data_IF_442835675310
#
_entry.id   IF_442835675310
#
_cell.length_a   1.000
_cell.length_b   1.000
_cell.length_c   1.000
_cell.angle_alpha   90.00
_cell.angle_beta   90.00
_cell.angle_gamma   90.00
#
_symmetry.space_group_name_H-M   'P 1'
#
loop_
_entity.id
_entity.type
_entity.pdbx_description
1 polymer ?
#
# COMPACT_ATOMS: atom_id res chain seq x y z
N UNK A 1 -17.69 3.45 -0.50
CA UNK A 1 -16.59 4.04 -0.93
C UNK A 1 -15.14 4.15 0.10
N UNK A 2 -15.43 3.68 1.11
CA UNK A 2 -14.10 3.27 1.85
C UNK A 2 -13.17 1.99 1.29
N UNK A 3 -14.22 1.28 0.73
CA UNK A 3 -13.62 -0.23 0.46
C UNK A 3 -12.99 -0.67 -1.33
N UNK A 4 -13.44 1.03 -2.03
CA UNK A 4 -12.92 0.70 -3.73
C UNK A 4 -11.33 1.00 -3.44
N UNK A 5 -11.30 2.28 -2.45
CA UNK A 5 -9.04 2.26 -2.25
C UNK A 5 -8.97 1.12 -2.12
N UNK A 6 -9.30 0.03 -0.73
CA UNK A 6 -8.65 -1.03 -0.18
C UNK A 6 -8.21 -2.05 -1.48
N UNK A 7 -9.31 -2.25 -2.48
CA UNK A 7 -9.73 -3.10 -3.20
C UNK A 7 -8.63 -2.86 -4.42
N UNK A 8 -7.90 -1.26 -4.70
CA UNK A 8 -7.03 -0.92 -5.86
C UNK A 8 -5.95 -1.14 -4.97
N UNK A 9 -5.68 -0.30 -4.20
CA UNK A 9 -4.41 -1.21 -3.21
C UNK A 9 -4.20 -2.31 -2.93
N UNK A 10 -5.05 -3.56 -2.52
CA UNK A 10 -4.91 -4.65 -3.07
C UNK A 10 -4.54 -5.07 -3.91
N UNK A 11 -4.71 -4.94 -4.94
CA UNK A 11 -4.95 -5.02 -6.10
C UNK A 11 -3.56 -4.64 -7.15
N UNK A 12 -2.83 -3.71 -6.17
CA UNK A 12 -1.51 -2.73 -6.97
C UNK A 12 -0.46 -4.09 -6.14
N UNK A 13 -0.94 -4.16 -4.93
CA UNK A 13 0.04 -4.54 -3.90
C UNK A 13 0.55 -6.24 -4.42
N UNK A 14 -0.94 -6.77 -5.07
CA UNK A 14 -0.53 -8.18 -6.00
C UNK A 14 -0.13 -8.19 -7.37
N UNK A 15 0.07 -7.13 -7.74
CA UNK A 15 0.50 -7.00 -8.82
C UNK A 15 2.62 -7.09 -8.60
N UNK A 16 2.84 -6.76 -7.60
CA UNK A 16 3.57 -6.36 -7.20
C UNK A 16 4.16 -7.67 -6.32
N UNK A 17 3.69 -8.15 -5.66
CA UNK A 17 3.49 -9.21 -4.98
C UNK A 17 4.38 -10.41 -5.41
N UNK A 18 4.63 -11.71 -5.14
CA UNK A 18 5.02 -12.92 -5.47
C UNK A 18 3.65 -13.73 -6.23
N UNK A 19 3.44 -14.26 -7.26
CA UNK A 19 1.92 -14.79 -7.76
C UNK A 19 1.82 -16.26 -7.38
N UNK A 20 2.33 -16.43 -6.08
CA UNK A 20 1.54 -17.42 -5.45
C UNK A 20 0.40 -16.77 -4.21
N UNK A 21 -0.03 -15.63 -4.15
CA UNK A 21 -0.88 -15.42 -2.73
C UNK A 21 -2.41 -15.01 -3.66
N UNK A 22 -2.67 -15.38 -3.92
CA UNK A 22 -4.30 -15.62 -4.42
C UNK A 22 -5.99 -15.05 -3.22
N UNK A 23 -5.03 -15.20 -2.35
CA UNK A 23 -5.73 -14.55 -1.09
C UNK A 23 -4.95 -13.13 -0.25
N UNK A 24 -4.32 -12.19 -0.73
CA UNK A 24 -4.28 -11.25 -0.24
C UNK A 24 -5.86 -10.42 0.26
N UNK A 25 -5.65 -10.42 1.39
CA UNK A 25 -6.22 -9.75 2.62
C UNK A 25 -5.60 -9.05 3.20
N UNK A 26 -6.63 -8.35 3.98
CA UNK A 26 -6.45 -6.96 4.84
C UNK A 26 -5.46 -7.76 6.00
N UNK A 27 -5.44 -8.40 6.22
CA UNK A 27 -5.02 -9.62 7.44
C UNK A 27 -3.30 -9.75 6.88
N UNK A 28 -3.48 -10.32 5.25
CA UNK A 28 -1.66 -10.26 4.96
C UNK A 28 -0.90 -9.37 5.28
N UNK A 29 0.30 -10.28 5.41
CA UNK A 29 1.63 -9.61 5.64
C UNK A 29 1.95 -8.83 4.30
N UNK A 30 2.98 -7.68 4.75
CA UNK A 30 3.77 -7.47 3.30
C UNK A 30 5.00 -8.32 3.08
N UNK A 31 5.37 -8.21 4.21
CA UNK A 31 6.85 -8.99 4.05
C UNK A 31 6.63 -10.70 3.82
N UNK A 32 5.03 -11.51 3.92
CA UNK A 32 4.54 -12.58 3.35
C UNK A 32 4.74 -12.67 2.06
N UNK A 33 3.73 -11.31 1.24
CA UNK A 33 3.93 -11.17 -0.22
C UNK A 33 5.26 -11.15 -1.26
N UNK A 34 6.42 -10.79 -0.36
CA UNK A 34 7.90 -10.63 -1.07
C UNK A 34 7.94 -9.11 -0.84
N UNK A 35 7.07 -8.15 -0.67
CA UNK A 35 7.12 -6.96 -0.79
C UNK A 35 8.32 -6.33 -0.03
N UNK A 36 9.65 -6.40 -0.38
CA UNK A 36 10.71 -5.97 0.07
C UNK A 36 10.72 -4.03 -0.29
N UNK A 37 11.91 -2.97 0.43
CA UNK A 37 11.70 -2.24 0.74
C UNK A 37 11.69 -1.62 -0.85
N UNK A 38 12.23 -2.63 -2.06
CA UNK A 38 12.47 -2.14 -2.94
C UNK A 38 11.14 -1.89 -3.82
N UNK A 39 10.56 -2.82 -3.69
CA UNK A 39 8.62 -2.77 -4.35
C UNK A 39 7.81 -2.09 -3.46
N UNK A 40 7.98 -1.59 -2.12
CA UNK A 40 7.69 -0.28 -1.36
C UNK A 40 8.16 1.04 -2.01
N UNK A 41 9.16 0.96 -2.51
CA UNK A 41 9.29 2.41 -3.24
C UNK A 41 9.05 2.02 -4.22
N UNK A 42 8.71 1.43 -4.95
CA UNK A 42 7.46 1.47 -6.38
C UNK A 42 6.29 1.74 -6.39
N UNK A 43 5.69 1.10 -5.02
CA UNK A 43 3.99 1.14 -4.91
C UNK A 43 3.85 2.60 -4.40
N UNK A 44 5.23 2.83 -3.89
CA UNK A 44 4.69 4.50 -3.34
C UNK A 44 4.53 5.30 -4.53
N UNK A 45 5.57 5.20 -5.30
CA UNK A 45 5.74 6.32 -6.58
C UNK A 45 4.30 5.56 -7.33
N UNK A 46 3.78 5.06 -7.57
CA UNK A 46 2.80 4.57 -8.24
C UNK A 46 1.35 4.92 -7.88
N UNK A 47 1.25 4.94 -6.31
CA UNK A 47 0.34 5.67 -5.71
C UNK A 47 0.48 7.19 -5.71
N UNK A 48 1.74 8.08 -5.95
CA UNK A 48 2.20 9.42 -5.58
C UNK A 48 1.52 9.85 -7.09
N UNK A 49 1.80 9.08 -8.25
CA UNK A 49 1.17 9.32 -9.76
C UNK A 49 -0.21 9.55 -9.76
N UNK A 50 -0.55 8.25 -9.22
CA UNK A 50 -1.94 7.54 -9.32
C UNK A 50 -2.85 8.27 -8.67
N UNK A 51 -2.43 8.79 -6.93
CA UNK A 51 -3.49 9.53 -6.45
C UNK A 51 -3.01 11.08 -6.31
N UNK A 52 -1.84 11.83 -7.95
CA UNK A 52 -1.77 12.55 -7.29
C UNK A 52 -1.55 13.20 -5.52
N UNK A 53 -1.03 12.47 -5.01
CA UNK A 53 -1.13 12.56 -3.68
C UNK A 53 1.23 12.89 -3.70
N UNK A 54 1.36 13.32 -2.65
CA UNK A 54 3.03 13.28 -2.20
C UNK A 54 3.02 12.72 -1.07
N UNK A 55 4.25 11.58 -0.90
CA UNK A 55 4.29 11.07 0.06
C UNK A 55 5.35 11.89 1.25
N UNK A 56 5.29 12.01 2.13
CA UNK A 56 6.15 12.70 3.26
C UNK A 56 7.28 11.46 3.55
N UNK A 57 8.25 11.70 3.69
CA UNK A 57 9.48 10.72 4.04
C UNK A 57 8.66 9.99 5.51
N UNK A 58 8.32 11.01 6.54
CA UNK A 58 7.59 10.26 8.06
C UNK A 58 6.54 9.71 7.66
N UNK A 59 6.11 9.33 6.28
CA UNK A 59 4.84 7.80 5.45
C UNK A 59 5.69 7.21 5.03
N UNK A 60 6.58 7.33 4.54
CA UNK A 60 7.52 6.21 4.11
C UNK A 60 8.09 5.26 5.18
N UNK A 61 8.38 6.04 6.39
CA UNK A 61 8.86 5.45 7.50
C UNK A 61 7.44 4.51 8.30
N UNK A 62 6.29 5.36 8.35
CA UNK A 62 5.10 4.93 8.43
C UNK A 62 4.91 3.44 8.05
N UNK A 63 5.21 3.85 6.55
CA UNK A 63 4.98 2.24 5.51
C UNK A 63 5.91 1.25 6.02
N UNK A 64 7.27 1.49 6.32
CA UNK A 64 8.27 0.88 6.38
C UNK A 64 7.84 -0.33 7.43
N UNK A 65 6.82 -0.05 8.68
CA UNK A 65 6.62 0.02 9.83
C UNK A 65 5.34 -1.19 9.63
N UNK A 66 4.66 -0.84 8.95
CA UNK A 66 3.48 -1.75 8.55
C UNK A 66 3.59 -3.21 8.07
N UNK A 67 3.08 -3.42 8.62
CA UNK A 67 3.10 -4.96 9.33
C UNK A 67 2.27 -5.61 8.17
N UNK A 68 0.82 -5.32 7.88
CA UNK A 68 -0.39 -6.03 6.79
C UNK A 68 -0.54 -4.87 6.12
N UNK A 69 -1.48 -5.58 5.09
CA UNK A 69 -1.94 -4.82 3.61
C UNK A 69 -3.00 -3.72 4.21
N UNK A 70 -3.58 -4.20 5.48
CA UNK A 70 -4.63 -3.54 6.11
C UNK A 70 -4.31 -2.00 6.56
N UNK A 71 -2.99 -2.50 7.37
CA UNK A 71 -2.10 -0.98 7.72
C UNK A 71 -2.02 -0.04 6.52
N UNK A 72 -1.73 -0.53 5.57
CA UNK A 72 -1.06 -0.13 4.29
C UNK A 72 -2.29 0.65 3.30
N UNK A 73 -3.61 0.45 3.58
CA UNK A 73 -4.84 0.76 3.08
C UNK A 73 -5.57 1.77 3.41
N UNK A 74 -5.23 1.71 5.04
CA UNK A 74 -5.38 2.78 5.97
C UNK A 74 -4.62 3.94 6.10
N UNK A 75 -3.25 3.45 5.77
CA UNK A 75 -2.43 4.98 5.69
C UNK A 75 -2.32 5.71 4.15
N UNK A 76 -3.00 4.52 3.35
CA UNK A 76 -3.24 5.68 2.13
C UNK A 76 -3.85 6.13 2.16
N UNK A 77 -5.19 5.70 2.56
CA UNK A 77 -6.67 6.94 2.81
C UNK A 77 -6.36 7.97 3.25
N UNK A 78 -5.68 8.10 4.46
CA UNK A 78 -5.05 9.04 5.40
C UNK A 78 -4.63 10.36 4.57
N UNK A 79 -3.65 9.81 3.96
CA UNK A 79 -2.94 10.21 3.10
C UNK A 79 -3.97 11.17 2.15
N UNK A 80 -5.06 10.09 1.65
CA UNK A 80 -5.57 11.28 0.76
C UNK A 80 -6.90 12.30 1.14
N UNK A 81 -7.14 11.64 2.43
CA UNK A 81 -8.12 11.92 3.17
C UNK A 81 -7.45 13.47 3.54
N UNK A 82 -6.28 13.91 4.33
CA UNK A 82 -5.49 14.90 4.65
C UNK A 82 -5.18 15.80 3.48
N UNK A 83 -5.20 15.39 2.27
CA UNK A 83 -4.68 16.03 1.13
C UNK A 83 -6.15 16.95 0.15
N UNK A 84 -7.20 16.07 0.55
CA UNK A 84 -8.50 16.47 0.50
C UNK A 84 -9.58 17.87 1.42
#
# INVERSE_FOLDING_TARGET
MADQLATEIIEKIKEHAEPGDDQITVNTELTALGIHSLELTEIIFDLEEKYNIEIEMNTVEAWSNLKNVGDMVEAVRALIDKKA
#
